data_IF_756237780910
#
_entry.id   IF_756237780910
#
_cell.length_a   1.000
_cell.length_b   1.000
_cell.length_c   1.000
_cell.angle_alpha   90.00
_cell.angle_beta   90.00
_cell.angle_gamma   90.00
#
_symmetry.space_group_name_H-M   'P 1'
#
loop_
_entity.id
_entity.type
_entity.pdbx_description
1 polymer ?
#
# COMPACT_ATOMS: atom_id res chain seq x y z
N UNK A 1 9.66 12.86 5.17
CA UNK A 1 8.34 13.26 5.42
C UNK A 1 7.54 13.63 4.56
N UNK A 2 7.80 14.96 3.80
CA UNK A 2 7.14 15.42 2.90
C UNK A 2 7.35 14.53 1.14
N UNK A 3 8.42 13.90 1.12
CA UNK A 3 8.25 13.11 0.32
C UNK A 3 7.45 12.10 0.02
N UNK A 4 7.76 11.37 1.64
CA UNK A 4 6.60 10.09 1.85
C UNK A 4 5.19 10.12 1.86
N UNK A 5 4.64 11.53 1.80
CA UNK A 5 3.48 11.83 1.84
C UNK A 5 3.15 11.80 -0.02
N UNK A 6 3.97 12.50 -0.56
CA UNK A 6 3.82 12.55 -1.80
C UNK A 6 3.94 11.15 -2.94
N UNK A 7 4.65 10.34 -2.54
CA UNK A 7 4.63 8.89 -2.26
C UNK A 7 3.27 8.24 -2.15
N UNK A 8 2.80 8.64 -1.18
CA UNK A 8 1.32 8.32 -0.81
C UNK A 8 0.11 8.40 -1.64
N UNK A 9 0.26 9.91 -2.10
CA UNK A 9 -0.46 10.39 -2.65
C UNK A 9 -0.52 10.07 -3.87
N UNK A 10 0.72 9.62 -5.16
CA UNK A 10 0.75 9.07 -6.35
C UNK A 10 0.60 7.73 -6.39
N UNK A 11 0.23 7.24 -4.76
CA UNK A 11 -0.06 5.71 -4.56
C UNK A 11 -1.70 5.19 -4.80
N UNK A 12 -2.41 6.38 -4.52
CA UNK A 12 -3.81 6.70 -4.65
C UNK A 12 -4.12 7.07 -5.88
N UNK A 13 -3.41 7.59 -6.40
CA UNK A 13 -3.76 8.35 -8.13
C UNK A 13 -3.50 7.34 -8.93
N UNK A 14 -1.96 7.01 -8.86
CA UNK A 14 -2.05 5.69 -9.61
C UNK A 14 -1.23 4.56 -9.57
N UNK A 15 -1.35 4.09 -8.41
CA UNK A 15 -0.90 2.58 -7.85
C UNK A 15 -1.77 1.85 -7.16
N UNK A 16 -2.98 1.60 -7.58
CA UNK A 16 -4.32 1.19 -6.72
C UNK A 16 -3.99 1.52 -5.25
N UNK A 17 -3.52 2.13 -4.11
CA UNK A 17 -4.15 2.50 -2.95
C UNK A 17 -5.43 3.00 -2.47
N UNK A 18 -5.83 1.67 -2.18
CA UNK A 18 -7.17 2.44 -1.34
C UNK A 18 -7.69 2.46 -0.23
N UNK A 19 -6.18 1.95 0.77
CA UNK A 19 -6.20 2.45 2.15
C UNK A 19 -4.78 2.72 2.54
N UNK A 20 -4.23 4.28 3.11
CA UNK A 20 -3.32 3.87 3.84
C UNK A 20 -3.38 4.50 5.60
N UNK A 21 -2.59 3.60 6.37
CA UNK A 21 -2.96 4.04 7.97
C UNK A 21 -1.66 3.54 8.50
N UNK A 22 -1.60 4.21 9.98
CA UNK A 22 -0.49 3.52 10.92
C UNK A 22 -0.96 2.85 11.67
N UNK A 23 -0.33 1.43 12.34
CA UNK A 23 0.18 1.00 12.88
C UNK A 23 -0.21 1.54 14.12
N UNK A 24 -0.90 0.56 15.27
CA UNK A 24 -1.27 1.30 16.52
C UNK A 24 -0.33 1.04 17.63
N UNK A 25 0.67 0.06 17.27
CA UNK A 25 1.72 0.03 18.41
C UNK A 25 3.02 1.14 17.86
N UNK A 26 2.94 2.13 16.58
CA UNK A 26 3.52 3.06 16.10
C UNK A 26 4.99 2.53 15.18
N UNK A 27 4.58 1.06 15.15
CA UNK A 27 6.27 0.72 14.34
C UNK A 27 6.12 0.88 12.73
N UNK A 28 5.08 1.52 12.50
CA UNK A 28 5.02 2.14 11.18
C UNK A 28 4.02 2.50 10.29
N UNK A 29 3.27 1.81 8.99
CA UNK A 29 2.25 1.60 8.74
C UNK A 29 1.62 0.12 7.94
N UNK A 30 0.73 0.54 7.34
CA UNK A 30 -0.19 -0.43 6.19
C UNK A 30 -0.49 0.06 5.77
N UNK A 31 -0.23 -0.30 4.18
CA UNK A 31 -1.15 0.20 3.01
C UNK A 31 -1.91 -1.02 2.42
N UNK A 32 -3.19 -0.75 1.75
CA UNK A 32 -3.98 -2.00 0.78
C UNK A 32 -4.12 -0.99 -0.05
N UNK A 33 -3.83 -2.06 -1.24
CA UNK A 33 -3.93 -1.99 -2.95
C UNK A 33 -4.59 -3.08 -3.67
N UNK A 34 -4.94 -2.66 -4.80
CA UNK A 34 -6.19 -3.00 -5.52
C UNK A 34 -5.64 -2.43 -6.80
N UNK A 35 -6.21 -3.65 -7.89
CA UNK A 35 -5.93 -3.57 -9.24
C UNK A 35 -4.17 -3.04 -9.64
N UNK A 36 -3.68 -3.84 -9.45
CA UNK A 36 -2.41 -3.60 -9.30
C UNK A 36 -1.39 -4.97 -9.26
N UNK A 37 -0.40 -5.50 -9.98
CA UNK A 37 0.14 -6.82 -9.55
C UNK A 37 1.30 -6.83 -8.99
N UNK A 38 1.68 -8.12 -8.28
CA UNK A 38 2.93 -7.91 -7.06
C UNK A 38 4.15 -7.38 -6.92
N UNK A 39 4.36 -8.02 -8.56
CA UNK A 39 5.78 -7.18 -9.01
C UNK A 39 5.73 -5.16 -9.11
N UNK A 40 4.56 -5.01 -9.57
CA UNK A 40 4.75 -3.70 -9.88
C UNK A 40 4.06 -3.29 -8.55
N UNK A 41 3.54 -3.12 -7.80
CA UNK A 41 3.58 -3.37 -5.95
C UNK A 41 4.61 -3.25 -5.40
N UNK A 42 5.75 -4.36 -5.36
CA UNK A 42 6.65 -4.28 -5.19
C UNK A 42 7.44 -3.43 -5.44
N UNK A 43 7.98 -3.42 -6.92
CA UNK A 43 8.58 -2.21 -7.44
C UNK A 43 8.25 -0.72 -7.21
N UNK A 44 7.36 -0.21 -6.83
CA UNK A 44 6.59 0.74 -6.24
C UNK A 44 7.08 1.27 -5.28
N UNK A 45 7.33 0.55 -4.27
CA UNK A 45 6.88 0.07 -2.62
C UNK A 45 9.10 0.37 -2.34
N UNK A 46 9.42 0.00 -3.10
CA UNK A 46 11.19 0.70 -3.57
C UNK A 46 11.19 1.83 -3.45
N UNK A 47 10.45 2.80 -4.24
CA UNK A 47 10.01 3.97 -4.14
C UNK A 47 9.97 5.06 -3.47
N UNK A 48 9.35 4.13 -1.58
CA UNK A 48 9.16 4.97 -0.81
C UNK A 48 10.21 5.36 -0.32
N UNK A 49 10.42 6.44 -0.12
CA UNK A 49 11.61 7.46 0.98
C UNK A 49 12.11 6.58 2.05
N UNK A 50 11.01 6.22 2.68
CA UNK A 50 11.18 5.29 4.27
C UNK A 50 11.84 4.25 3.71
N UNK A 51 11.43 3.55 2.78
CA UNK A 51 12.05 2.28 2.01
C UNK A 51 13.67 2.14 2.03
N UNK A 52 13.73 3.48 1.10
CA UNK A 52 15.56 3.95 0.71
C UNK A 52 16.08 4.34 1.40
N UNK A 53 15.56 5.17 2.44
CA UNK A 53 16.79 5.45 3.92
C UNK A 53 16.18 4.36 4.45
N UNK A 54 16.24 3.35 4.58
CA UNK A 54 15.91 1.85 5.50
C UNK A 54 15.25 2.33 6.85
N UNK A 55 14.61 3.28 6.66
CA UNK A 55 13.46 3.51 8.70
C UNK A 55 12.55 2.09 8.48
N UNK A 56 12.13 1.80 7.51
CA UNK A 56 11.10 0.47 7.41
C UNK A 56 11.20 -0.29 6.35
N UNK A 57 11.07 -1.60 6.94
CA UNK A 57 11.05 -3.02 6.11
C UNK A 57 9.77 -3.41 5.53
N UNK A 58 9.23 -3.74 4.42
CA UNK A 58 7.98 -3.69 3.99
C UNK A 58 7.39 -5.03 4.11
N UNK A 59 6.83 -5.78 4.51
CA UNK A 59 6.55 -6.99 4.44
C UNK A 59 4.94 -7.24 3.51
N UNK A 60 4.64 -7.84 2.17
CA UNK A 60 3.87 -7.75 1.08
C UNK A 60 3.45 -9.15 1.42
N UNK A 61 1.91 -9.23 1.66
CA UNK A 61 0.69 -10.28 1.77
C UNK A 61 -0.32 -10.26 0.34
N UNK A 62 -0.27 -10.90 -0.42
CA UNK A 62 -1.24 -10.80 -1.44
C UNK A 62 -2.46 -11.97 -1.17
N UNK A 63 -3.61 -11.82 -1.17
CA UNK A 63 -5.00 -12.09 -0.99
C UNK A 63 -5.65 -12.23 -1.70
N UNK A 64 -6.67 -14.10 -1.99
CA UNK A 64 -8.07 -13.40 -2.55
C UNK A 64 -9.24 -13.55 -1.99
N UNK A 65 -9.57 -12.78 -2.09
CA UNK A 65 -11.11 -12.28 -1.05
C UNK A 65 -12.00 -13.66 -1.21
N UNK A 66 -12.29 -13.84 -0.64
CA UNK A 66 -13.45 -15.12 -0.72
C UNK A 66 -14.90 -14.23 -0.86
N UNK A 67 -14.93 -13.60 0.49
CA UNK A 67 -16.03 -12.76 0.35
C UNK A 67 -15.87 -10.96 0.77
N UNK A 68 -16.56 -10.03 0.21
CA UNK A 68 -16.44 -9.09 0.62
C UNK A 68 -17.68 -8.07 0.88
N UNK A 69 -18.07 -6.74 1.71
CA UNK A 69 -19.43 -6.55 2.10
C UNK A 69 -19.31 -5.39 0.73
N UNK A 70 -20.71 -5.11 0.05
CA UNK A 70 -20.59 -4.74 -1.01
C UNK A 70 -20.23 -3.05 -1.13
N UNK A 71 -20.11 -2.58 0.13
CA UNK A 71 -19.22 -1.01 -0.26
C UNK A 71 -17.63 -1.19 -0.49
N UNK A 72 -17.01 -2.86 -0.39
CA UNK A 72 -15.81 -3.23 -0.66
C UNK A 72 -16.14 -3.62 -2.15
N UNK A 73 -16.83 -4.37 -2.73
CA UNK A 73 -17.17 -4.96 -4.53
C UNK A 73 -16.03 -4.82 -4.76
N UNK A 74 -15.41 -3.66 -5.33
CA UNK A 74 -14.33 -3.35 -6.39
C UNK A 74 -12.80 -4.20 -5.87
N UNK A 75 -12.69 -4.88 -4.19
CA UNK A 75 -11.43 -5.84 -3.92
C UNK A 75 -11.50 -6.88 -4.25
N UNK A 76 -12.93 -7.78 -5.22
CA UNK A 76 -13.17 -8.71 -5.86
C UNK A 76 -13.03 -9.29 -7.24
N UNK A 77 -12.60 -7.99 -7.27
CA UNK A 77 -12.37 -8.33 -9.11
C UNK A 77 -11.23 -9.33 -9.64
#
# INVERSE_FOLDING_TARGET
MEAHKAWIAKGFAENGFVMVGSLKDGGGGAVLANDITRDAFEAYLQQDPFVIEEIVETEVREITPARTDERLAFLAA
#
